data_IF_667896914245
#
_entry.id   IF_667896914245
#
_cell.length_a   1.000
_cell.length_b   1.000
_cell.length_c   1.000
_cell.angle_alpha   90.00
_cell.angle_beta   90.00
_cell.angle_gamma   90.00
#
_symmetry.space_group_name_H-M   'P 1'
#
loop_
_entity.id
_entity.type
_entity.pdbx_description
1 polymer ?
#
# COMPACT_ATOMS: atom_id res chain seq x y z
N UNK A 1 38.58 37.81 -32.52
CA UNK A 1 38.67 37.05 -30.51
C UNK A 1 38.16 37.15 -29.97
N UNK A 2 36.78 37.19 -30.05
CA UNK A 2 35.71 37.53 -28.65
C UNK A 2 36.17 36.35 -27.88
N UNK A 3 36.13 36.98 -26.34
CA UNK A 3 36.00 35.71 -25.08
C UNK A 3 34.90 35.63 -24.60
N UNK A 4 34.24 34.51 -24.86
CA UNK A 4 32.87 33.91 -24.10
C UNK A 4 33.22 34.25 -22.83
N UNK A 5 32.94 34.78 -21.90
CA UNK A 5 32.51 34.79 -20.78
C UNK A 5 31.61 33.72 -20.14
N UNK A 6 31.90 32.89 -19.26
CA UNK A 6 30.95 31.78 -19.24
C UNK A 6 30.15 32.88 -17.35
N UNK A 7 28.90 32.91 -17.69
CA UNK A 7 28.30 33.30 -16.38
C UNK A 7 27.69 32.29 -15.69
N UNK A 8 28.82 31.95 -14.40
CA UNK A 8 27.91 30.69 -13.70
C UNK A 8 26.96 31.43 -12.52
N UNK A 9 25.76 31.21 -13.22
CA UNK A 9 24.94 31.89 -11.84
C UNK A 9 24.90 30.72 -10.65
N UNK A 10 25.20 31.39 -9.76
CA UNK A 10 25.64 29.75 -8.47
C UNK A 10 23.61 30.99 -8.20
N UNK A 11 22.89 30.09 -7.88
CA UNK A 11 21.67 30.01 -7.51
C UNK A 11 22.04 29.28 -5.88
N UNK A 12 22.48 30.22 -4.66
CA UNK A 12 22.13 30.01 -3.40
C UNK A 12 20.65 29.86 -2.77
N UNK A 13 20.46 28.17 -2.75
CA UNK A 13 19.49 27.98 -2.20
C UNK A 13 19.41 28.08 -0.89
N UNK A 14 19.08 29.05 -0.54
CA UNK A 14 18.90 29.24 0.72
C UNK A 14 18.36 28.38 1.80
N UNK A 15 18.86 27.14 2.46
CA UNK A 15 18.17 26.09 2.99
C UNK A 15 17.68 26.52 4.32
N UNK A 16 16.73 27.08 4.83
CA UNK A 16 16.38 27.56 5.80
C UNK A 16 15.89 26.10 6.69
N UNK A 17 16.66 25.73 7.45
CA UNK A 17 16.88 24.92 8.25
C UNK A 17 15.80 25.31 9.76
N UNK A 18 14.24 24.86 8.77
CA UNK A 18 13.49 24.99 9.37
C UNK A 18 13.84 23.60 11.01
N UNK A 19 13.73 24.19 12.15
CA UNK A 19 14.15 23.28 13.52
C UNK A 19 12.61 22.68 13.36
N UNK A 20 13.13 20.86 13.27
CA UNK A 20 12.19 19.87 13.37
C UNK A 20 11.96 19.90 14.47
N UNK A 21 10.25 20.17 14.49
CA UNK A 21 9.29 20.22 14.95
C UNK A 21 8.30 18.91 15.09
N UNK A 22 8.34 18.70 16.43
CA UNK A 22 6.89 17.45 16.60
C UNK A 22 5.94 17.61 15.53
N UNK A 23 5.09 17.18 14.90
CA UNK A 23 3.58 16.85 14.48
C UNK A 23 2.70 17.29 15.62
N UNK A 24 1.96 19.06 15.49
CA UNK A 24 1.60 18.64 16.66
C UNK A 24 0.10 18.11 16.88
N UNK A 25 -0.12 17.90 17.96
CA UNK A 25 -1.86 17.17 17.84
C UNK A 25 -3.06 17.90 17.98
N UNK A 26 -4.27 17.24 16.80
CA UNK A 26 -4.83 18.56 16.13
C UNK A 26 -4.37 18.53 15.05
N UNK A 27 -3.03 18.35 14.28
CA UNK A 27 -3.27 18.11 12.97
C UNK A 27 -3.53 17.29 11.99
N UNK A 28 -3.93 17.51 10.73
CA UNK A 28 -4.42 17.07 9.49
C UNK A 28 -3.54 17.00 8.67
N UNK A 29 -3.65 15.35 8.06
CA UNK A 29 -2.64 15.04 7.42
C UNK A 29 -3.80 14.22 5.95
N UNK A 30 -3.21 14.73 4.85
CA UNK A 30 -4.26 14.28 3.65
C UNK A 30 -2.51 13.38 2.69
N UNK A 31 -2.53 12.02 1.97
CA UNK A 31 -1.71 11.73 1.25
C UNK A 31 -2.63 11.57 -0.10
N UNK A 32 -2.05 11.47 -1.08
CA UNK A 32 -2.74 11.30 -2.80
C UNK A 32 -1.70 10.74 -3.02
N UNK A 33 -1.43 9.57 -3.97
CA UNK A 33 -0.61 8.96 -4.44
C UNK A 33 -1.12 7.45 -5.20
N UNK A 34 0.03 6.46 -5.67
CA UNK A 34 -0.16 5.37 -5.98
C UNK A 34 0.25 4.13 -5.29
N UNK A 35 0.06 3.33 -5.00
CA UNK A 35 0.47 2.01 -4.36
C UNK A 35 0.82 0.75 -5.35
N UNK A 36 1.67 0.03 -5.34
CA UNK A 36 1.40 -1.23 -5.87
C UNK A 36 1.39 -2.71 -5.05
N UNK A 37 0.67 -3.23 -5.16
CA UNK A 37 -0.03 -4.38 -4.23
C UNK A 37 0.74 -5.37 -4.89
N UNK A 38 1.84 -6.30 -4.18
CA UNK A 38 3.02 -7.49 -4.49
C UNK A 38 2.23 -8.42 -3.81
N UNK A 39 1.49 -9.56 -4.45
CA UNK A 39 0.98 -10.85 -3.52
C UNK A 39 2.28 -11.33 -3.12
N UNK A 40 2.56 -12.24 -2.43
CA UNK A 40 3.71 -13.22 -1.90
C UNK A 40 3.77 -14.26 -3.00
N UNK A 41 5.07 -14.67 -3.40
CA UNK A 41 5.13 -15.82 -4.53
C UNK A 41 4.35 -16.89 -4.27
N UNK A 42 3.70 -17.53 -3.32
CA UNK A 42 2.90 -18.88 -3.11
C UNK A 42 1.51 -18.58 -2.64
N UNK A 43 0.83 -18.13 -2.96
CA UNK A 43 -0.89 -17.87 -2.58
C UNK A 43 -1.11 -19.32 -1.86
N UNK A 44 -0.63 -20.08 -1.81
CA UNK A 44 -0.97 -21.90 -1.46
C UNK A 44 -1.86 -22.21 -2.55
N UNK A 45 -2.76 -23.62 -2.22
CA UNK A 45 -3.53 -24.44 -2.90
C UNK A 45 -4.69 -24.74 -2.66
N UNK A 46 -5.48 -24.76 -3.63
CA UNK A 46 -7.10 -25.36 -3.80
C UNK A 46 -7.27 -26.61 -3.56
N UNK A 47 -8.27 -27.54 -3.51
CA UNK A 47 -8.67 -28.76 -3.73
C UNK A 47 -7.95 -29.98 -2.65
N UNK A 48 -7.12 -29.65 -1.50
CA UNK A 48 -6.33 -30.41 -1.18
C UNK A 48 -5.09 -30.67 -1.99
N UNK A 49 -4.21 -29.66 -1.99
CA UNK A 49 -3.54 -29.33 -3.02
C UNK A 49 -3.15 -29.92 -4.51
N UNK A 50 -4.48 -30.12 -5.17
CA UNK A 50 -4.47 -30.23 -6.24
C UNK A 50 -4.15 -29.21 -7.11
N UNK A 51 -4.17 -28.13 -7.18
CA UNK A 51 -4.42 -26.68 -7.60
C UNK A 51 -3.21 -25.76 -7.03
N UNK A 52 -2.03 -25.41 -7.38
CA UNK A 52 -1.50 -24.10 -6.84
C UNK A 52 -1.93 -23.28 -7.53
N UNK A 53 -1.92 -21.56 -6.58
CA UNK A 53 -2.32 -20.65 -6.48
C UNK A 53 -1.22 -19.64 -6.92
N UNK A 54 -1.36 -18.65 -8.09
CA UNK A 54 -0.52 -17.61 -8.33
C UNK A 54 -1.54 -16.22 -8.24
N UNK A 55 -0.95 -15.33 -7.84
CA UNK A 55 -2.23 -13.60 -7.85
C UNK A 55 -0.75 -12.73 -8.38
N UNK A 56 -1.25 -11.94 -9.73
CA UNK A 56 -0.60 -11.16 -10.27
C UNK A 56 -0.52 -9.83 -9.57
N UNK A 57 0.34 -9.15 -9.81
CA UNK A 57 0.32 -7.43 -8.92
C UNK A 57 0.04 -6.67 -9.35
N UNK A 58 -0.59 -5.54 -8.60
CA UNK A 58 -1.67 -4.42 -9.57
C UNK A 58 -1.12 -2.85 -8.75
N UNK A 59 -1.53 -1.90 -9.87
CA UNK A 59 -1.15 -0.61 -9.47
C UNK A 59 -2.41 0.04 -9.00
N UNK A 60 -2.20 0.56 -8.05
CA UNK A 60 -3.87 1.58 -8.12
C UNK A 60 -3.80 2.71 -7.60
N UNK A 61 -4.82 3.94 -8.32
CA UNK A 61 -4.50 5.46 -6.98
C UNK A 61 -4.75 5.05 -5.83
N UNK A 62 -4.57 5.88 -4.59
CA UNK A 62 -4.71 5.79 -3.14
C UNK A 62 -5.04 6.82 -2.94
N UNK A 63 -5.77 7.38 -1.64
CA UNK A 63 -5.53 8.47 -0.84
C UNK A 63 -5.46 7.87 0.29
N UNK A 64 -4.82 8.41 1.76
CA UNK A 64 -5.00 8.55 3.10
C UNK A 64 -5.06 9.87 3.93
N UNK A 65 -5.86 9.75 4.85
CA UNK A 65 -6.34 11.20 5.56
C UNK A 65 -5.97 10.39 6.85
N UNK A 66 -4.90 10.99 7.59
CA UNK A 66 -4.23 11.09 9.01
C UNK A 66 -4.29 11.87 9.79
N UNK A 67 -5.14 11.79 11.17
CA UNK A 67 -5.10 12.73 11.83
C UNK A 67 -4.68 12.53 13.70
N UNK A 68 -3.63 13.43 13.77
CA UNK A 68 -2.25 13.43 15.00
C UNK A 68 -3.33 13.53 16.30
N UNK A 69 -3.50 12.52 17.00
CA UNK A 69 -4.22 12.58 18.11
C UNK A 69 -3.42 12.87 19.74
N UNK A 70 -2.04 12.86 19.42
CA UNK A 70 -1.14 13.25 20.56
C UNK A 70 0.08 13.76 19.59
N UNK A 71 1.27 14.32 19.86
CA UNK A 71 2.21 14.79 19.31
C UNK A 71 3.09 13.57 18.29
N UNK A 72 3.52 13.62 17.59
CA UNK A 72 4.03 12.67 16.83
C UNK A 72 3.07 11.10 16.45
N UNK A 73 1.73 11.34 16.89
CA UNK A 73 1.19 9.70 17.05
C UNK A 73 -0.46 10.61 16.01
N UNK A 74 -0.63 9.87 15.18
CA UNK A 74 -1.23 9.65 13.81
C UNK A 74 -2.33 8.59 14.06
N UNK A 75 -3.55 8.63 13.47
CA UNK A 75 -4.70 7.45 13.34
C UNK A 75 -4.73 7.57 11.89
N UNK A 76 -4.35 6.88 10.96
CA UNK A 76 -4.55 7.05 9.41
C UNK A 76 -5.85 6.01 8.36
N UNK A 77 -6.45 6.38 7.91
CA UNK A 77 -7.28 5.54 7.13
C UNK A 77 -6.83 5.63 5.60
N UNK A 78 -6.39 4.60 5.23
CA UNK A 78 -6.00 4.05 3.71
C UNK A 78 -6.90 3.46 3.05
N UNK A 79 -7.61 4.10 1.69
CA UNK A 79 -8.49 3.95 0.53
C UNK A 79 -7.76 3.91 -0.58
N UNK A 80 -8.43 2.79 -1.61
CA UNK A 80 -7.81 3.30 -3.02
C UNK A 80 -9.21 2.65 -3.68
N UNK A 81 -8.74 3.12 -4.93
CA UNK A 81 -9.70 2.48 -6.16
C UNK A 81 -9.26 1.02 -6.14
N UNK A 82 -10.63 -0.15 -6.18
CA UNK A 82 -10.31 -1.20 -6.07
C UNK A 82 -8.73 -1.93 -6.80
N UNK A 83 -8.46 -2.59 -6.66
CA UNK A 83 -7.56 -3.51 -7.24
C UNK A 83 -8.03 -4.92 -7.95
N UNK A 84 -7.42 -4.93 -8.81
CA UNK A 84 -7.91 -5.99 -10.30
C UNK A 84 -6.65 -6.74 -10.15
N UNK A 85 -6.59 -7.93 -9.83
CA UNK A 85 -6.05 -9.37 -9.92
C UNK A 85 -6.22 -10.24 -10.64
N UNK A 86 -5.30 -10.79 -11.90
CA UNK A 86 -5.22 -11.79 -12.62
C UNK A 86 -4.50 -12.64 -11.58
N UNK A 87 -5.40 -14.13 -11.40
CA UNK A 87 -4.82 -14.72 -11.03
C UNK A 87 -4.51 -16.82 -11.71
N UNK A 88 -3.90 -17.34 -11.65
CA UNK A 88 -3.64 -18.97 -12.31
C UNK A 88 -3.43 -20.07 -11.38
N UNK A 89 -4.89 -20.53 -11.39
CA UNK A 89 -4.42 -21.78 -11.24
C UNK A 89 -3.80 -22.93 -11.54
N UNK A 90 -2.83 -23.71 -11.17
CA UNK A 90 -2.28 -24.53 -11.87
C UNK A 90 -2.34 -26.25 -11.28
N UNK A 91 -2.64 -27.48 -12.06
CA UNK A 91 -2.99 -28.40 -11.94
C UNK A 91 -1.42 -28.95 -11.89
N UNK A 92 -1.20 -30.33 -11.01
CA UNK A 92 -0.03 -31.13 -11.20
C UNK A 92 0.56 -31.69 -12.63
N UNK A 93 -0.55 -31.37 -13.62
CA UNK A 93 0.22 -31.75 -14.89
C UNK A 93 0.54 -30.33 -15.75
N UNK A 94 0.57 -29.14 -15.03
CA UNK A 94 0.39 -27.88 -15.95
C UNK A 94 -0.54 -27.39 -16.12
N UNK A 95 -1.41 -27.65 -16.30
CA UNK A 95 -2.70 -27.57 -17.02
C UNK A 95 -3.43 -26.13 -16.02
N UNK A 96 -3.12 -24.88 -17.15
CA UNK A 96 -3.73 -23.51 -16.05
C UNK A 96 -4.73 -22.85 -16.33
N UNK A 97 -5.89 -22.68 -15.79
CA UNK A 97 -6.69 -22.46 -15.73
C UNK A 97 -7.09 -20.93 -14.76
N UNK A 98 -7.59 -19.95 -15.65
CA UNK A 98 -7.40 -18.26 -15.10
C UNK A 98 -8.57 -17.57 -15.03
N UNK A 99 -8.27 -16.70 -13.80
CA UNK A 99 -9.40 -15.86 -13.35
C UNK A 99 -9.29 -14.74 -12.95
N UNK A 100 -9.93 -13.53 -12.35
CA UNK A 100 -10.07 -12.28 -12.09
C UNK A 100 -10.30 -12.27 -11.11
N UNK A 101 -10.15 -11.30 -10.40
CA UNK A 101 -11.02 -10.58 -8.88
C UNK A 101 -10.46 -9.17 -8.81
N UNK A 102 -11.43 -8.37 -7.84
CA UNK A 102 -11.12 -7.35 -7.44
C UNK A 102 -11.20 -7.18 -6.03
N UNK A 103 -10.52 -6.50 -5.67
CA UNK A 103 -10.54 -6.26 -4.27
C UNK A 103 -10.09 -4.76 -3.66
N UNK A 104 -11.40 -4.24 -2.24
CA UNK A 104 -10.73 -3.30 -1.82
C UNK A 104 -10.04 -3.44 -0.45
N UNK A 105 -9.09 -3.29 -0.18
CA UNK A 105 -8.22 -3.77 1.16
C UNK A 105 -8.30 -1.70 2.23
N UNK A 106 -9.35 -1.38 2.61
CA UNK A 106 -9.14 -0.14 3.23
C UNK A 106 -8.84 -0.24 4.96
N UNK A 107 -7.53 0.54 4.99
CA UNK A 107 -6.70 0.16 6.28
C UNK A 107 -6.79 1.16 7.31
N UNK A 108 -6.77 0.68 9.05
CA UNK A 108 -7.15 1.67 9.80
C UNK A 108 -5.62 1.22 10.26
N UNK A 109 -4.89 2.50 10.61
CA UNK A 109 -3.30 2.14 11.05
C UNK A 109 -3.42 3.34 12.31
N UNK A 110 -2.36 3.28 13.25
CA UNK A 110 -1.92 4.23 14.39
C UNK A 110 -0.42 4.10 13.77
N UNK A 111 0.45 5.86 13.65
CA UNK A 111 1.21 5.90 13.13
C UNK A 111 2.33 6.77 13.60
N UNK A 112 3.38 6.22 14.09
CA UNK A 112 4.15 6.91 15.20
C UNK A 112 5.43 7.68 14.11
N UNK A 113 5.63 9.17 14.22
CA UNK A 113 6.38 9.93 13.04
C UNK A 113 7.46 10.36 14.17
N UNK A 114 8.57 9.71 13.57
CA UNK A 114 9.73 10.86 13.85
C UNK A 114 10.31 12.12 13.63
N UNK A 115 9.45 13.11 13.46
CA UNK A 115 9.52 14.35 13.25
C UNK A 115 10.43 14.89 14.58
N UNK A 116 10.90 16.06 14.35
CA UNK A 116 11.48 16.58 15.74
C UNK A 116 13.15 15.74 15.74
N UNK A 117 13.60 14.66 15.50
CA UNK A 117 14.33 14.49 15.35
C UNK A 117 15.30 15.06 14.02
N UNK A 118 17.00 15.30 14.49
CA UNK A 118 17.62 15.82 13.26
C UNK A 118 18.12 15.24 12.47
N UNK A 119 17.67 14.56 11.51
CA UNK A 119 17.36 13.61 10.15
C UNK A 119 18.57 14.58 9.08
N UNK A 120 19.41 13.97 8.53
CA UNK A 120 20.13 14.25 7.20
C UNK A 120 18.64 15.04 6.87
N UNK A 121 18.92 15.91 5.55
CA UNK A 121 17.80 16.58 4.45
C UNK A 121 16.64 16.88 4.98
N UNK A 122 16.29 16.61 6.34
CA UNK A 122 15.22 16.94 6.83
C UNK A 122 14.04 16.01 6.92
N UNK A 123 14.33 14.41 6.42
CA UNK A 123 13.77 13.28 6.36
C UNK A 123 12.76 12.69 7.45
N UNK A 124 11.55 12.64 7.36
CA UNK A 124 10.38 12.52 8.59
C UNK A 124 10.05 11.27 8.03
N UNK A 125 10.72 10.02 8.59
CA UNK A 125 10.40 8.84 9.04
C UNK A 125 9.20 8.42 9.80
N UNK A 126 8.61 7.39 9.44
CA UNK A 126 7.24 7.05 10.41
C UNK A 126 7.66 5.74 10.18
N UNK A 127 6.82 4.92 11.66
CA UNK A 127 6.25 3.71 11.46
C UNK A 127 4.67 3.62 11.94
N UNK A 128 3.70 2.66 11.52
CA UNK A 128 3.12 1.98 12.15
C UNK A 128 2.49 0.85 12.02
N UNK A 129 1.33 0.58 12.74
CA UNK A 129 0.51 -0.74 13.04
C UNK A 129 -1.18 -0.52 12.95
N UNK A 130 -1.69 -0.99 12.09
CA UNK A 130 -2.85 -1.39 12.00
C UNK A 130 -4.03 -2.67 11.56
N UNK A 131 -4.95 -2.52 11.07
CA UNK A 131 -5.71 -3.69 10.91
C UNK A 131 -6.62 -3.20 9.39
N UNK A 132 -6.47 -3.97 8.61
CA UNK A 132 -6.73 -4.19 7.30
C UNK A 132 -8.18 -4.97 7.11
N UNK A 133 -9.30 -4.49 6.61
CA UNK A 133 -10.23 -4.80 5.62
C UNK A 133 -10.32 -5.30 4.44
N UNK A 134 -10.39 -6.61 3.76
CA UNK A 134 -9.79 -6.82 2.64
C UNK A 134 -11.67 -7.44 2.02
N UNK A 135 -12.40 -6.38 1.31
CA UNK A 135 -13.40 -7.09 0.38
C UNK A 135 -13.45 -7.48 -0.56
N UNK A 136 -13.89 -8.41 -1.24
CA UNK A 136 -13.73 -9.13 -2.44
C UNK A 136 -14.95 -9.24 -3.50
N UNK A 137 -14.73 -9.15 -4.71
CA UNK A 137 -15.46 -8.82 -5.56
C UNK A 137 -15.48 -8.96 -7.02
N UNK A 138 -16.72 -9.55 -7.86
CA UNK A 138 -16.20 -9.29 -9.14
C UNK A 138 -15.35 -11.18 -9.69
N UNK A 139 -15.68 -11.74 -8.80
CA UNK A 139 -14.38 -13.07 -9.14
C UNK A 139 -14.95 -14.18 -10.32
N UNK A 140 -14.00 -14.59 -10.75
CA UNK A 140 -14.86 -15.30 -12.27
C UNK A 140 -13.27 -16.05 -12.55
N UNK A 141 -13.73 -16.90 -12.54
CA UNK A 141 -12.75 -18.50 -13.05
C UNK A 141 -13.52 -18.71 -14.49
N UNK A 142 -12.24 -18.89 -15.28
CA UNK A 142 -12.55 -19.16 -16.70
C UNK A 142 -13.13 -20.52 -16.88
N UNK A 143 -13.89 -21.08 -16.17
CA UNK A 143 -14.63 -22.33 -16.12
C UNK A 143 -15.95 -21.96 -16.03
N UNK A 144 -16.47 -22.62 -17.69
CA UNK A 144 -17.82 -22.39 -17.61
C UNK A 144 -18.93 -23.34 -16.86
N UNK A 145 -19.70 -22.24 -16.18
CA UNK A 145 -21.05 -22.50 -15.15
C UNK A 145 -20.57 -22.45 -13.29
N UNK A 146 -18.75 -22.21 -13.48
CA UNK A 146 -18.27 -22.26 -12.17
C UNK A 146 -18.78 -20.90 -11.70
N UNK A 147 -19.40 -20.73 -10.23
CA UNK A 147 -19.63 -19.61 -9.60
C UNK A 147 -18.25 -19.52 -8.71
N UNK A 148 -17.39 -18.84 -8.24
CA UNK A 148 -16.09 -18.89 -7.74
C UNK A 148 -16.85 -17.80 -6.64
N UNK A 149 -16.54 -18.01 -5.17
CA UNK A 149 -16.59 -16.44 -4.48
C UNK A 149 -15.17 -16.07 -3.01
N UNK A 150 -15.47 -15.38 -2.92
CA UNK A 150 -14.22 -15.25 -2.09
C UNK A 150 -14.70 -14.56 -0.64
N UNK A 151 -13.96 -14.74 0.29
CA UNK A 151 -15.00 -14.50 1.69
C UNK A 151 -14.12 -13.02 2.13
N UNK A 152 -14.78 -12.09 3.11
CA UNK A 152 -13.68 -10.82 2.96
C UNK A 152 -12.92 -11.57 4.20
N UNK A 153 -11.46 -10.70 4.42
CA UNK A 153 -10.68 -11.05 4.93
C UNK A 153 -10.23 -9.66 6.08
N UNK A 154 -9.84 -9.87 6.96
CA UNK A 154 -9.33 -9.40 8.28
C UNK A 154 -8.58 -9.84 9.02
N UNK A 155 -7.06 -8.71 8.51
CA UNK A 155 -5.62 -9.24 9.25
C UNK A 155 -5.34 -7.91 9.72
N UNK A 156 -3.77 -8.37 10.44
CA UNK A 156 -2.82 -6.76 10.84
C UNK A 156 -2.12 -6.76 9.69
N UNK A 157 -1.93 -4.73 9.80
CA UNK A 157 -1.12 -4.80 8.55
C UNK A 157 0.22 -3.78 9.77
N UNK A 158 1.30 -3.67 9.24
CA UNK A 158 2.54 -3.04 9.27
C UNK A 158 3.08 -2.12 8.35
N UNK A 159 3.36 -1.06 8.79
CA UNK A 159 3.60 0.08 8.04
C UNK A 159 4.98 0.87 8.32
N UNK A 160 5.60 1.17 6.76
CA UNK A 160 6.67 1.73 7.31
C UNK A 160 7.01 2.83 5.91
N UNK A 161 7.60 4.32 6.22
CA UNK A 161 7.16 5.15 5.14
C UNK A 161 8.60 6.53 5.71
N UNK A 162 8.60 7.00 4.60
CA UNK A 162 9.46 8.41 4.32
C UNK A 162 8.81 9.39 3.89
N UNK A 163 8.83 10.97 4.76
CA UNK A 163 8.43 12.16 4.40
C UNK A 163 9.53 12.96 3.83
N UNK A 164 9.46 12.92 2.89
CA UNK A 164 10.84 14.06 2.05
C UNK A 164 10.06 15.50 1.89
N UNK A 165 10.55 16.23 3.02
CA UNK A 165 9.62 17.45 3.36
C UNK A 165 10.36 18.60 1.71
N UNK A 166 9.71 19.30 1.05
CA UNK A 166 9.99 20.51 0.17
C UNK A 166 9.28 21.42 0.57
N UNK A 167 8.31 21.79 1.40
CA UNK A 167 7.35 23.18 1.30
C UNK A 167 7.40 22.78 3.20
N UNK A 168 6.81 23.80 4.03
CA UNK A 168 6.78 23.56 5.54
C UNK A 168 5.14 22.81 5.49
N UNK A 169 4.25 22.49 4.77
CA UNK A 169 3.24 21.55 4.92
C UNK A 169 3.17 20.67 3.34
N UNK A 170 4.28 20.44 3.49
CA UNK A 170 4.43 19.34 1.91
C UNK A 170 5.74 18.64 2.17
N UNK A 171 5.24 17.49 1.61
CA UNK A 171 6.15 16.24 1.14
C UNK A 171 5.78 15.63 0.39
N UNK A 172 6.84 14.73 -0.50
CA UNK A 172 6.67 13.14 -0.97
C UNK A 172 6.84 12.24 0.17
N UNK A 173 5.98 11.35 -0.15
CA UNK A 173 6.00 10.17 0.68
C UNK A 173 6.47 8.74 -0.18
N UNK A 174 7.33 8.43 0.38
CA UNK A 174 7.64 6.99 -0.28
C UNK A 174 7.49 5.68 1.02
N UNK A 175 6.84 5.00 0.67
CA UNK A 175 6.45 3.86 1.88
C UNK A 175 5.81 2.56 1.49
N UNK A 176 6.25 1.28 2.24
CA UNK A 176 5.64 0.40 2.17
C UNK A 176 4.68 -0.31 3.76
N UNK A 177 4.23 -1.08 3.16
CA UNK A 177 3.52 -1.88 3.41
C UNK A 177 3.04 -3.01 3.63
N UNK A 178 3.20 -3.83 4.81
CA UNK A 178 2.62 -5.51 4.86
C UNK A 178 1.42 -5.71 5.63
N UNK A 179 0.52 -6.68 4.99
CA UNK A 179 -0.87 -6.76 5.34
C UNK A 179 -1.13 -7.99 5.24
N UNK A 180 -1.83 -8.91 5.88
CA UNK A 180 -2.17 -10.36 6.45
C UNK A 180 -3.09 -10.55 5.70
N UNK A 181 -3.53 -10.59 4.55
CA UNK A 181 -4.99 -10.96 4.25
C UNK A 181 -4.77 -12.29 3.24
N UNK A 182 -5.84 -13.18 3.85
CA UNK A 182 -5.92 -14.76 3.67
C UNK A 182 -7.68 -14.41 3.42
N UNK A 183 -8.13 -15.58 2.69
CA UNK A 183 -9.68 -15.68 2.27
C UNK A 183 -9.73 -16.97 2.12
N UNK A 184 -10.75 -17.74 2.21
CA UNK A 184 -11.33 -18.92 2.19
C UNK A 184 -12.46 -18.47 0.21
N UNK A 185 -11.82 -19.97 -0.21
CA UNK A 185 -12.51 -19.66 -1.44
C UNK A 185 -13.82 -21.31 -1.60
N UNK A 186 -14.87 -20.49 -2.43
CA UNK A 186 -15.88 -21.58 -2.45
C UNK A 186 -15.80 -21.36 -4.07
N UNK A 187 -16.34 -22.92 -4.44
CA UNK A 187 -16.78 -23.19 -5.90
C UNK A 187 -18.00 -23.53 -5.95
N UNK A 188 -19.05 -23.05 -6.49
CA UNK A 188 -20.58 -23.59 -6.63
C UNK A 188 -21.19 -23.95 -5.20
N UNK A 189 -20.65 -22.78 -4.11
CA UNK A 189 -20.92 -22.69 -2.77
C UNK A 189 -20.43 -23.77 -1.71
N UNK A 190 -18.90 -24.96 -2.79
CA UNK A 190 -18.65 -25.60 -2.01
C UNK A 190 -17.38 -25.07 -1.35
N UNK A 191 -16.50 -25.33 -0.20
CA UNK A 191 -15.06 -25.38 0.13
C UNK A 191 -14.43 -25.42 -0.59
N UNK A 192 -13.27 -24.71 -1.09
CA UNK A 192 -11.99 -25.13 -2.25
C UNK A 192 -10.59 -24.93 -1.19
N UNK A 193 -10.85 -24.49 -0.39
CA UNK A 193 -9.43 -24.00 0.38
C UNK A 193 -9.25 -22.82 0.48
N UNK A 194 -8.18 -22.43 1.43
CA UNK A 194 -7.98 -20.88 1.70
C UNK A 194 -6.79 -20.27 0.58
N UNK A 195 -6.91 -19.10 0.30
CA UNK A 195 -6.20 -18.63 -0.30
C UNK A 195 -4.98 -17.34 0.18
N UNK A 196 -4.03 -16.98 0.81
CA UNK A 196 -2.84 -16.58 1.28
C UNK A 196 -2.23 -15.21 0.34
N UNK A 197 -2.48 -14.24 0.09
CA UNK A 197 -2.68 -13.18 -0.73
C UNK A 197 -1.39 -12.35 0.18
N UNK A 198 -1.61 -12.35 1.36
CA UNK A 198 -0.45 -11.75 2.23
C UNK A 198 0.68 -10.58 1.42
N UNK A 199 0.45 -10.04 1.09
CA UNK A 199 0.97 -8.97 0.10
C UNK A 199 2.02 -7.91 1.05
N UNK A 200 3.31 -7.31 -0.21
CA UNK A 200 3.55 -6.17 0.71
C UNK A 200 3.12 -5.35 -0.47
N UNK A 201 2.90 -3.56 -0.28
CA UNK A 201 2.57 -2.86 -1.04
C UNK A 201 3.11 -1.52 -0.38
N UNK A 202 4.07 -1.17 -1.73
CA UNK A 202 4.68 -0.38 -1.63
C UNK A 202 4.42 1.15 -2.56
N UNK A 203 4.39 2.00 -2.01
CA UNK A 203 3.84 3.52 -2.09
C UNK A 203 4.53 4.62 -2.69
N UNK A 204 4.03 5.63 -3.79
CA UNK A 204 4.71 6.89 -3.12
C UNK A 204 3.60 7.48 -3.85
N UNK A 205 3.46 8.95 -2.68
CA UNK A 205 2.35 10.08 -2.48
C UNK A 205 2.52 11.45 -2.36
N UNK A 206 2.27 12.23 -2.22
CA UNK A 206 2.24 13.48 -2.29
C UNK A 206 1.16 13.65 -1.15
N UNK A 207 1.89 14.57 0.34
CA UNK A 207 1.74 14.62 1.21
C UNK A 207 1.39 16.02 1.60
N UNK A 208 0.07 16.51 1.89
CA UNK A 208 -0.25 17.82 2.62
C UNK A 208 -1.00 17.80 4.05
N UNK A 209 -0.27 18.68 4.92
CA UNK A 209 -0.32 18.73 6.34
C UNK A 209 -1.26 20.36 6.10
N UNK A 210 -2.47 20.39 7.47
CA UNK A 210 -3.10 21.43 7.60
C UNK A 210 -3.57 21.69 9.25
#
# INVERSE_FOLDING_TARGET
MMKLQSLVLATATALTMTSAFAVPAGTWSVAAGAHMVDPKSDNGSLLNGALSVEVDDDIRPTISGEYFIADNVGIELLAAIPFHHDFTLTDAAGVEIKGKTQHLPPTLSVQYHFDGYNMPMNLKPFIGVGVNYTTFFKERVNISGADLDLDDSVGVAGHIGLDIPFAPTEAFRIDARYMDIKTDATLNGADIGEIDISPWVYGVAFVKQF
#
